data_IF_446136832847
#
_entry.id   IF_446136832847
#
_cell.length_a   1.000
_cell.length_b   1.000
_cell.length_c   1.000
_cell.angle_alpha   90.00
_cell.angle_beta   90.00
_cell.angle_gamma   90.00
#
_symmetry.space_group_name_H-M   'P 1'
#
loop_
_entity.id
_entity.type
_entity.pdbx_description
1 polymer ?
#
# COMPACT_ATOMS: atom_id res chain seq x y z
N UNK A 1 30.27 41.79 -20.11
CA UNK A 1 29.00 41.03 -19.50
C UNK A 1 28.20 40.31 -19.44
N UNK A 2 28.09 40.16 -21.03
CA UNK A 2 27.03 38.83 -21.25
C UNK A 2 27.57 37.45 -20.93
N UNK A 3 28.55 36.75 -21.08
CA UNK A 3 28.89 35.82 -20.78
C UNK A 3 29.03 35.50 -19.20
N UNK A 4 29.53 36.27 -18.40
CA UNK A 4 29.28 35.52 -17.02
C UNK A 4 27.63 35.95 -16.30
N UNK A 5 26.70 36.49 -16.96
CA UNK A 5 25.84 36.34 -16.85
C UNK A 5 24.89 34.89 -17.22
N UNK A 6 25.44 34.30 -18.12
CA UNK A 6 24.91 33.17 -18.99
C UNK A 6 25.34 31.88 -17.82
N UNK A 7 26.68 31.97 -17.82
CA UNK A 7 27.39 31.01 -16.90
C UNK A 7 26.70 30.94 -15.62
N UNK A 8 26.40 31.95 -14.70
CA UNK A 8 25.84 32.16 -13.71
C UNK A 8 24.18 31.73 -13.57
N UNK A 9 23.71 31.90 -14.69
CA UNK A 9 22.13 31.14 -14.80
C UNK A 9 21.86 30.06 -15.42
N UNK A 10 22.99 29.39 -15.88
CA UNK A 10 23.30 27.79 -16.14
C UNK A 10 23.24 27.32 -14.87
N UNK A 11 24.57 27.63 -14.32
CA UNK A 11 25.07 27.20 -12.67
C UNK A 11 23.68 27.01 -11.97
N UNK A 12 22.66 28.43 -11.80
CA UNK A 12 21.51 28.16 -10.91
C UNK A 12 20.82 27.27 -11.76
N UNK A 13 20.25 27.49 -12.79
CA UNK A 13 19.77 26.09 -13.68
C UNK A 13 19.78 24.88 -12.91
N UNK A 14 21.10 24.83 -12.97
CA UNK A 14 21.61 23.09 -12.66
C UNK A 14 21.86 22.44 -10.98
N UNK A 15 22.32 23.39 -10.29
CA UNK A 15 21.58 23.45 -9.24
C UNK A 15 20.13 23.41 -8.93
N UNK A 16 19.23 23.96 -9.11
CA UNK A 16 17.61 23.89 -9.11
C UNK A 16 17.12 22.77 -9.40
N UNK A 17 18.33 21.84 -10.75
CA UNK A 17 17.17 20.82 -11.01
C UNK A 17 17.88 19.37 -10.51
N UNK A 18 19.44 19.76 -9.75
CA UNK A 18 19.92 18.58 -8.74
C UNK A 18 18.96 18.59 -7.50
N UNK A 19 18.74 19.94 -6.94
CA UNK A 19 17.93 20.23 -6.05
C UNK A 19 16.46 19.14 -6.23
N UNK A 20 16.04 19.27 -7.12
CA UNK A 20 14.42 18.58 -7.57
C UNK A 20 14.54 16.90 -7.37
N UNK A 21 15.86 17.01 -7.95
CA UNK A 21 16.34 15.57 -8.36
C UNK A 21 16.48 14.75 -6.82
N UNK A 22 17.28 15.57 -6.34
CA UNK A 22 17.66 14.93 -4.86
C UNK A 22 16.36 14.53 -3.96
N UNK A 23 15.38 15.94 -3.98
CA UNK A 23 14.16 15.78 -3.48
C UNK A 23 13.41 14.60 -3.71
N UNK A 24 13.38 14.26 -5.02
CA UNK A 24 12.69 13.16 -5.63
C UNK A 24 13.08 11.92 -5.33
N UNK A 25 13.95 11.37 -5.60
CA UNK A 25 15.04 10.66 -4.78
C UNK A 25 14.63 10.16 -3.18
N UNK A 26 14.56 11.14 -2.33
CA UNK A 26 14.45 11.32 -0.90
C UNK A 26 12.99 10.90 -1.02
N UNK A 27 11.97 10.98 -1.53
CA UNK A 27 10.45 11.00 -1.28
C UNK A 27 10.82 9.15 -1.73
N UNK A 28 10.90 9.08 -2.72
CA UNK A 28 10.57 7.37 -3.15
C UNK A 28 11.29 6.77 -2.34
N UNK A 29 12.72 7.01 -2.09
CA UNK A 29 13.93 5.83 -1.31
C UNK A 29 13.04 5.96 0.22
N UNK A 30 12.87 7.04 1.16
CA UNK A 30 11.94 6.79 1.67
C UNK A 30 10.39 5.81 2.44
N UNK A 31 10.04 6.14 0.97
CA UNK A 31 8.41 5.75 1.05
C UNK A 31 9.22 3.55 0.29
N UNK A 32 10.05 3.39 -0.20
CA UNK A 32 10.90 2.04 -0.36
C UNK A 32 11.07 1.47 0.78
N UNK A 33 11.76 2.31 1.60
CA UNK A 33 12.19 1.75 2.46
C UNK A 33 11.68 1.45 3.76
N UNK A 34 10.49 2.38 3.88
CA UNK A 34 9.51 2.57 4.86
C UNK A 34 8.38 1.32 4.36
N UNK A 35 8.34 1.00 3.44
CA UNK A 35 7.44 -0.48 3.15
C UNK A 35 8.39 -1.77 3.22
N UNK A 36 9.76 -1.87 3.09
CA UNK A 36 10.42 -2.78 3.36
C UNK A 36 10.54 -2.85 4.80
N UNK A 37 10.80 -2.25 5.68
CA UNK A 37 10.82 -2.28 7.47
C UNK A 37 9.33 -2.90 7.96
N UNK A 38 8.43 -2.04 7.18
CA UNK A 38 7.29 -2.09 7.37
C UNK A 38 6.56 -3.57 7.45
N UNK A 39 7.19 -4.37 6.23
CA UNK A 39 7.04 -5.64 5.57
C UNK A 39 7.87 -7.12 6.64
N UNK A 40 8.90 -6.20 6.94
CA UNK A 40 9.65 -7.36 7.68
C UNK A 40 8.89 -7.26 8.89
N UNK A 41 8.53 -6.19 9.92
CA UNK A 41 7.19 -6.51 11.04
C UNK A 41 5.93 -7.34 10.78
N UNK A 42 5.51 -6.66 9.58
CA UNK A 42 4.13 -7.87 9.01
C UNK A 42 4.49 -9.02 9.11
N UNK A 43 5.81 -9.47 8.84
CA UNK A 43 6.21 -11.29 8.43
C UNK A 43 6.32 -11.54 9.83
N UNK A 44 7.07 -10.71 10.58
CA UNK A 44 7.19 -11.37 11.91
C UNK A 44 5.96 -11.21 12.99
N UNK A 45 4.63 -10.56 12.82
CA UNK A 45 3.71 -10.65 13.18
C UNK A 45 2.97 -11.50 12.79
N UNK A 46 2.67 -12.09 11.60
CA UNK A 46 2.35 -12.93 10.76
C UNK A 46 2.61 -14.17 11.54
N UNK A 47 4.36 -14.31 11.78
CA UNK A 47 4.64 -16.20 12.00
C UNK A 47 4.36 -16.35 13.26
N UNK A 48 4.38 -14.49 14.74
CA UNK A 48 3.93 -15.19 15.89
C UNK A 48 1.79 -15.36 15.87
N UNK A 49 1.41 -14.95 15.32
CA UNK A 49 0.34 -15.24 15.06
C UNK A 49 -0.11 -16.71 14.80
N UNK A 50 0.75 -17.42 13.87
CA UNK A 50 0.90 -18.49 13.29
C UNK A 50 1.18 -19.56 14.15
N UNK A 51 2.51 -19.62 15.05
CA UNK A 51 2.82 -20.42 15.78
C UNK A 51 2.01 -20.85 17.18
N UNK A 52 1.08 -19.19 17.61
CA UNK A 52 1.05 -19.48 19.25
C UNK A 52 -0.22 -18.28 18.90
N UNK A 53 -0.24 -17.34 18.27
CA UNK A 53 -1.44 -16.12 18.28
C UNK A 53 -2.64 -17.16 18.54
N UNK A 54 -3.09 -17.37 17.10
CA UNK A 54 -4.61 -18.38 16.81
C UNK A 54 -4.34 -19.34 18.37
N UNK A 55 -3.72 -19.94 18.98
CA UNK A 55 -4.31 -20.73 20.20
C UNK A 55 -4.34 -19.83 21.39
N UNK A 56 -3.49 -18.60 21.41
CA UNK A 56 -3.76 -17.69 22.51
C UNK A 56 -5.52 -17.27 22.24
N UNK A 57 -5.57 -16.96 20.89
CA UNK A 57 -6.81 -16.12 20.54
C UNK A 57 -7.88 -17.28 20.86
N UNK A 58 -7.88 -18.55 20.61
CA UNK A 58 -8.89 -19.48 21.21
C UNK A 58 -8.86 -20.33 21.95
N UNK A 59 -8.28 -20.18 22.78
CA UNK A 59 -8.31 -19.89 24.42
C UNK A 59 -8.78 -18.70 24.83
N UNK A 60 -8.96 -17.56 24.75
CA UNK A 60 -9.18 -16.13 25.23
C UNK A 60 -10.47 -16.45 24.91
N UNK A 61 -10.64 -16.83 23.64
CA UNK A 61 -12.60 -16.34 22.97
C UNK A 61 -12.99 -17.71 23.61
N UNK A 62 -12.38 -19.09 24.04
CA UNK A 62 -13.40 -20.40 24.01
C UNK A 62 -14.12 -20.83 22.33
N UNK A 63 -13.08 -20.24 21.52
CA UNK A 63 -14.01 -20.74 19.65
C UNK A 63 -12.89 -21.53 19.30
N UNK A 64 -12.72 -22.70 18.58
CA UNK A 64 -11.96 -23.49 17.65
C UNK A 64 -11.13 -22.40 17.19
N UNK A 65 -10.19 -23.08 16.70
CA UNK A 65 -8.91 -22.26 15.54
C UNK A 65 -9.45 -22.29 14.44
N UNK A 66 -10.60 -23.00 14.04
CA UNK A 66 -11.20 -22.68 12.29
C UNK A 66 -12.17 -21.28 12.48
N UNK A 67 -12.53 -21.49 13.33
CA UNK A 67 -13.25 -20.32 13.50
C UNK A 67 -12.56 -18.77 13.23
N UNK A 68 -11.30 -18.83 13.77
CA UNK A 68 -10.20 -17.44 13.60
C UNK A 68 -9.66 -17.61 12.47
N UNK A 69 -9.28 -18.42 11.63
CA UNK A 69 -8.73 -18.66 10.44
C UNK A 69 -8.44 -17.90 9.18
N UNK A 70 -9.57 -16.76 9.51
CA UNK A 70 -9.48 -15.45 8.42
C UNK A 70 -8.56 -14.73 8.65
N UNK A 71 -7.60 -14.59 10.12
CA UNK A 71 -7.04 -13.59 10.19
C UNK A 71 -5.76 -14.33 9.64
N UNK A 72 -5.15 -15.30 9.56
CA UNK A 72 -3.75 -15.37 8.48
C UNK A 72 -3.90 -14.82 7.44
N UNK A 73 -4.49 -15.14 6.84
CA UNK A 73 -5.01 -14.35 5.06
C UNK A 73 -4.67 -13.17 5.11
N UNK A 74 -5.33 -12.23 6.08
CA UNK A 74 -5.32 -10.70 6.07
C UNK A 74 -3.64 -10.23 6.58
N UNK A 75 -3.00 -11.61 7.23
CA UNK A 75 -1.34 -10.87 7.58
C UNK A 75 -0.87 -11.23 6.26
N UNK A 76 -1.36 -12.32 5.66
CA UNK A 76 -0.58 -12.63 4.51
C UNK A 76 -0.72 -11.29 3.37
N UNK A 77 -1.85 -11.00 2.93
CA UNK A 77 -2.46 -10.08 2.44
C UNK A 77 -1.64 -8.35 2.84
N UNK A 78 -1.77 -8.30 4.16
CA UNK A 78 -0.37 -7.24 4.33
C UNK A 78 1.23 -7.52 4.32
N UNK A 79 1.93 -8.73 4.18
CA UNK A 79 3.33 -8.38 3.87
C UNK A 79 3.34 -8.73 2.16
N UNK A 80 2.39 -9.04 1.45
CA UNK A 80 1.77 -8.76 -0.13
C UNK A 80 2.13 -7.45 -0.39
N UNK A 81 1.32 -6.64 0.31
CA UNK A 81 0.88 -5.65 -0.22
C UNK A 81 1.87 -5.01 -0.24
N UNK A 82 2.61 -4.87 1.19
CA UNK A 82 3.83 -4.20 1.81
C UNK A 82 4.87 -4.40 0.76
N UNK A 83 5.60 -5.27 -0.14
CA UNK A 83 5.97 -5.97 -1.22
C UNK A 83 5.80 -5.69 -2.29
N UNK A 84 4.94 -4.87 -2.66
CA UNK A 84 3.99 -4.31 -3.98
C UNK A 84 4.56 -2.98 -4.35
N UNK A 85 4.17 -2.12 -2.89
CA UNK A 85 4.48 -1.07 -2.66
C UNK A 85 5.81 -0.27 -2.59
N UNK A 86 6.49 -1.37 -2.00
CA UNK A 86 8.05 -0.68 -2.52
C UNK A 86 8.77 -0.89 -3.39
N UNK A 87 7.95 -2.13 -4.53
CA UNK A 87 8.35 -2.33 -6.09
C UNK A 87 7.62 -1.16 -6.72
N UNK A 88 6.32 -0.27 -6.41
CA UNK A 88 5.92 0.61 -7.22
C UNK A 88 6.09 2.00 -6.65
N UNK A 89 7.11 1.99 -5.94
CA UNK A 89 7.96 3.27 -5.76
C UNK A 89 9.00 3.57 -6.36
N UNK A 90 9.93 2.32 -6.23
CA UNK A 90 10.53 2.49 -7.21
C UNK A 90 10.29 2.15 -8.73
N UNK A 91 9.15 1.91 -8.96
CA UNK A 91 8.83 1.89 -10.46
C UNK A 91 8.32 3.42 -10.11
N UNK A 92 7.76 3.95 -9.73
CA UNK A 92 7.51 5.58 -9.72
C UNK A 92 8.79 6.35 -9.95
N UNK A 93 9.61 6.45 -9.40
CA UNK A 93 10.72 6.88 -9.63
C UNK A 93 11.59 6.90 -10.87
N UNK A 94 11.43 6.00 -11.74
CA UNK A 94 11.87 5.58 -12.83
C UNK A 94 10.36 6.11 -14.14
N UNK A 95 9.53 5.94 -13.82
CA UNK A 95 8.47 6.41 -14.57
C UNK A 95 8.24 7.58 -15.53
N UNK A 96 8.84 8.30 -14.90
CA UNK A 96 9.13 9.50 -16.21
C UNK A 96 7.90 10.63 -15.99
N UNK A 97 8.50 11.98 -16.24
CA UNK A 97 7.35 12.92 -16.50
C UNK A 97 7.11 12.93 -17.89
N UNK A 98 7.31 11.85 -18.96
CA UNK A 98 7.04 12.01 -20.48
C UNK A 98 5.54 11.54 -20.67
N UNK A 99 5.29 10.72 -19.67
CA UNK A 99 3.62 10.56 -19.68
C UNK A 99 2.62 10.65 -18.85
N UNK A 100 2.41 11.87 -18.51
CA UNK A 100 2.07 12.39 -17.02
C UNK A 100 0.74 11.95 -16.90
N UNK A 101 -0.62 11.50 -18.05
CA UNK A 101 -1.89 10.58 -17.72
C UNK A 101 -1.52 9.78 -17.02
N UNK A 102 -0.44 8.91 -17.70
CA UNK A 102 -0.26 7.43 -16.98
C UNK A 102 0.17 7.41 -15.84
N UNK A 103 1.49 8.49 -15.42
CA UNK A 103 1.88 8.69 -13.96
C UNK A 103 0.58 9.20 -13.08
N UNK A 104 -0.31 9.69 -13.65
CA UNK A 104 -1.45 10.46 -12.48
C UNK A 104 -2.18 9.29 -12.34
N UNK A 105 -2.81 8.34 -13.33
CA UNK A 105 -3.82 6.99 -13.10
C UNK A 105 -2.66 6.15 -12.09
N UNK A 106 -1.58 6.04 -12.31
CA UNK A 106 -0.61 5.26 -11.33
C UNK A 106 -0.57 5.58 -10.17
N UNK A 107 -0.39 7.10 -10.29
CA UNK A 107 -0.43 7.45 -8.72
C UNK A 107 -1.76 7.42 -8.16
N UNK A 108 -2.70 7.58 -8.86
CA UNK A 108 -4.31 7.14 -8.11
C UNK A 108 -4.70 5.80 -7.23
N UNK A 109 -4.27 5.05 -8.58
CA UNK A 109 -4.17 3.55 -7.85
C UNK A 109 -3.23 3.06 -6.92
N UNK A 110 -2.00 3.53 -6.71
CA UNK A 110 -1.18 3.39 -5.90
C UNK A 110 -1.94 3.94 -4.68
N UNK A 111 -2.21 5.09 -4.34
CA UNK A 111 -2.88 5.90 -3.39
C UNK A 111 -4.01 5.54 -2.71
N UNK A 112 -5.20 5.09 -3.73
CA UNK A 112 -6.00 3.57 -3.14
C UNK A 112 -5.83 2.42 -2.64
N UNK A 113 -4.83 1.81 -3.02
CA UNK A 113 -4.33 0.74 -2.51
C UNK A 113 -3.35 0.97 -0.94
N UNK A 114 -2.71 1.87 -0.96
CA UNK A 114 -2.14 2.29 0.31
C UNK A 114 -3.32 2.51 1.19
N UNK A 115 -4.14 3.61 0.90
CA UNK A 115 -5.16 3.78 1.81
C UNK A 115 -5.84 1.96 2.55
N UNK A 116 -6.04 1.18 1.21
CA UNK A 116 -6.54 0.04 1.93
C UNK A 116 -5.67 -0.95 2.62
N UNK A 117 -4.68 -1.10 2.44
CA UNK A 117 -3.56 -1.77 2.94
C UNK A 117 -3.22 -1.03 4.54
N UNK A 118 -3.50 0.23 4.54
CA UNK A 118 -3.22 1.01 5.93
C UNK A 118 -4.89 0.77 7.08
N UNK A 119 -5.23 0.59 6.21
CA UNK A 119 -6.98 0.38 7.17
C UNK A 119 -7.17 -1.14 7.34
N UNK A 120 -6.51 -1.92 6.39
CA UNK A 120 -6.59 -3.79 6.86
C UNK A 120 -5.69 -3.60 8.10
N UNK A 121 -3.94 -3.33 8.00
CA UNK A 121 -3.23 -3.29 9.34
C UNK A 121 -3.38 -2.92 10.44
N UNK A 122 -4.58 -1.70 10.26
CA UNK A 122 -5.02 -0.37 11.60
C UNK A 122 -6.10 -2.36 11.64
N UNK A 123 -6.92 -2.26 11.65
CA UNK A 123 -7.98 -3.42 11.95
C UNK A 123 -7.15 -4.81 12.76
N UNK A 124 -6.84 -5.21 11.75
CA UNK A 124 -5.69 -6.75 12.05
C UNK A 124 -4.82 -5.99 12.91
N UNK A 125 -4.13 -4.99 13.50
CA UNK A 125 -3.02 -4.93 14.64
C UNK A 125 -3.35 -4.32 15.46
N UNK A 126 -4.76 -3.51 15.48
CA UNK A 126 -4.93 -2.91 16.80
C UNK A 126 -6.32 -3.21 17.52
N UNK A 127 -7.34 -3.56 16.24
CA UNK A 127 -9.02 -4.14 17.02
C UNK A 127 -8.82 -5.90 17.38
N UNK A 128 -7.95 -6.07 16.91
CA UNK A 128 -7.26 -7.62 17.02
C UNK A 128 -7.10 -7.99 18.81
N UNK A 129 -5.99 -7.18 18.91
CA UNK A 129 -5.10 -6.70 20.21
C UNK A 129 -5.44 -6.00 20.65
N UNK A 130 -6.36 -5.22 20.35
CA UNK A 130 -7.48 -4.00 21.55
C UNK A 130 -8.29 -4.21 22.25
N UNK A 131 -9.54 -3.92 22.15
CA UNK A 131 -10.61 -3.93 23.13
C UNK A 131 -10.68 -5.28 23.31
N UNK A 132 -11.14 -6.11 21.75
CA UNK A 132 -10.94 -7.71 22.03
C UNK A 132 -9.94 -8.56 22.57
N UNK A 133 -8.39 -8.36 22.49
CA UNK A 133 -7.21 -9.25 23.20
C UNK A 133 -7.54 -8.99 24.94
N UNK A 134 -8.18 -8.21 25.04
CA UNK A 134 -8.31 -8.17 26.78
C UNK A 134 -9.52 -9.23 27.26
N UNK A 135 -10.31 -9.57 26.43
CA UNK A 135 -11.80 -10.04 26.99
C UNK A 135 -11.66 -11.53 27.35
N UNK A 136 -11.22 -12.01 28.31
CA UNK A 136 -11.21 -13.49 28.68
C UNK A 136 -12.48 -14.70 28.59
N UNK A 137 -13.58 -14.05 28.42
CA UNK A 137 -14.71 -14.83 27.84
C UNK A 137 -16.03 -14.15 26.86
N UNK A 138 -16.22 -14.29 26.28
CA UNK A 138 -17.26 -13.83 25.24
C UNK A 138 -18.54 -13.63 26.05
N UNK A 139 -19.28 -12.96 26.25
CA UNK A 139 -20.74 -12.88 26.84
C UNK A 139 -21.54 -12.90 25.06
N UNK A 140 -23.07 -12.06 25.75
CA UNK A 140 -23.51 -12.54 24.10
C UNK A 140 -23.08 -10.88 23.46
N UNK A 141 -23.10 -9.80 23.76
CA UNK A 141 -22.49 -8.74 23.10
C UNK A 141 -20.98 -8.68 22.70
N UNK A 142 -20.69 -9.27 23.37
CA UNK A 142 -18.84 -9.58 23.15
C UNK A 142 -18.93 -10.60 21.93
N UNK A 143 -19.17 -11.09 21.95
CA UNK A 143 -19.45 -12.28 20.87
C UNK A 143 -20.10 -11.82 19.64
N UNK A 144 -21.14 -11.02 19.62
CA UNK A 144 -21.62 -9.94 19.06
C UNK A 144 -20.83 -8.98 18.29
N UNK A 145 -19.80 -8.32 19.03
CA UNK A 145 -18.61 -7.27 19.07
C UNK A 145 -17.33 -8.34 17.57
N UNK A 146 -17.02 -9.53 18.39
CA UNK A 146 -16.30 -10.39 17.44
C UNK A 146 -16.99 -10.74 16.49
N UNK A 147 -17.91 -10.77 15.45
CA UNK A 147 -18.92 -11.33 14.69
C UNK A 147 -18.36 -9.85 14.11
N UNK A 148 -18.91 -8.77 14.15
CA UNK A 148 -18.62 -7.45 13.48
C UNK A 148 -17.40 -7.40 13.36
N UNK A 149 -16.33 -8.01 14.23
CA UNK A 149 -14.94 -7.49 13.91
C UNK A 149 -14.14 -8.31 12.67
N UNK A 150 -14.80 -9.77 12.39
CA UNK A 150 -14.80 -10.51 11.86
C UNK A 150 -15.14 -10.83 10.20
N UNK A 151 -16.16 -9.89 10.28
CA UNK A 151 -17.08 -9.42 8.84
C UNK A 151 -16.38 -8.16 8.63
N UNK A 152 -15.79 -7.41 9.15
CA UNK A 152 -15.22 -6.23 8.78
C UNK A 152 -13.46 -6.68 8.17
N UNK A 153 -12.82 -7.42 9.19
CA UNK A 153 -11.53 -8.16 8.53
C UNK A 153 -11.92 -8.60 7.16
N UNK A 154 -13.07 -9.48 7.40
CA UNK A 154 -12.63 -10.56 5.81
C UNK A 154 -13.03 -9.03 4.51
N UNK A 155 -14.26 -8.53 5.02
CA UNK A 155 -14.48 -7.52 4.36
C UNK A 155 -13.40 -6.39 3.49
N UNK A 156 -12.45 -5.84 4.33
CA UNK A 156 -11.05 -4.84 4.26
C UNK A 156 -10.11 -6.01 3.78
N UNK A 157 -9.79 -7.07 4.06
CA UNK A 157 -9.18 -8.45 3.14
C UNK A 157 -9.28 -8.09 2.10
N UNK A 158 -10.83 -8.32 1.71
CA UNK A 158 -11.41 -8.45 -0.06
C UNK A 158 -10.88 -7.42 -0.36
N UNK A 159 -11.53 -6.37 -0.25
CA UNK A 159 -11.66 -4.92 -0.65
C UNK A 159 -9.76 -4.29 -0.83
N UNK A 160 -9.08 -4.53 -0.01
CA UNK A 160 -7.42 -4.99 -0.17
C UNK A 160 -7.17 -5.17 -1.37
N UNK A 161 -7.49 -6.44 -1.33
CA UNK A 161 -7.08 -7.13 -2.41
C UNK A 161 -7.07 -6.58 -3.71
N UNK A 162 -8.59 -6.05 -4.12
CA UNK A 162 -9.37 -5.85 -4.86
C UNK A 162 -7.86 -4.50 -5.84
N UNK A 163 -7.81 -3.36 -4.22
CA UNK A 163 -6.87 -2.59 -4.90
C UNK A 163 -5.66 -2.53 -4.99
N UNK A 164 -5.00 -3.58 -5.04
CA UNK A 164 -3.43 -4.29 -5.32
C UNK A 164 -3.84 -5.01 -6.58
N UNK A 165 -4.86 -6.17 -7.32
CA UNK A 165 -4.83 -6.19 -7.67
C UNK A 165 -4.93 -5.43 -9.50
N UNK A 166 -5.94 -4.52 -8.84
CA UNK A 166 -5.79 -3.11 -10.05
C UNK A 166 -4.62 -3.02 -10.18
N UNK A 167 -4.09 -2.37 -9.41
CA UNK A 167 -2.56 -1.50 -8.96
C UNK A 167 -1.59 -2.09 -9.93
N UNK A 168 -1.36 -3.64 -9.72
CA UNK A 168 -0.84 -4.97 -10.61
C UNK A 168 -1.20 -4.67 -12.00
N UNK A 169 -1.97 -5.43 -12.26
CA UNK A 169 -3.13 -5.47 -13.47
C UNK A 169 -2.61 -4.41 -14.62
N UNK A 170 -2.82 -2.55 -13.43
CA UNK A 170 -2.71 -1.85 -14.21
C UNK A 170 -1.25 -1.76 -15.03
N UNK A 171 -0.23 -1.90 -13.71
CA UNK A 171 1.48 -2.17 -14.52
C UNK A 171 1.82 -3.31 -15.38
N UNK A 172 0.97 -4.29 -15.18
CA UNK A 172 1.48 -5.43 -16.54
C UNK A 172 0.66 -5.08 -17.53
N UNK A 173 -0.37 -4.54 -17.61
CA UNK A 173 -0.45 -3.66 -19.04
C UNK A 173 0.35 -2.73 -19.86
N UNK A 174 1.25 -1.94 -19.02
CA UNK A 174 1.64 -0.84 -19.11
C UNK A 174 0.99 0.61 -19.14
N UNK A 175 -0.49 0.20 -18.44
CA UNK A 175 -0.87 1.52 -18.66
C UNK A 175 -2.12 1.84 -20.15
N UNK A 176 -2.26 0.77 -21.00
CA UNK A 176 -2.90 1.06 -22.05
C UNK A 176 -4.15 1.43 -22.46
N UNK A 177 -4.93 1.16 -21.19
CA UNK A 177 -5.97 1.95 -21.49
C UNK A 177 -6.06 3.06 -21.16
N UNK A 178 -5.05 4.00 -21.33
CA UNK A 178 -4.72 5.68 -20.81
C UNK A 178 -4.40 6.09 -22.50
N UNK A 179 -5.40 6.02 -22.88
CA UNK A 179 -5.19 7.27 -24.01
C UNK A 179 -4.59 8.60 -23.71
N UNK A 180 -3.16 8.69 -24.21
CA UNK A 180 -2.47 9.94 -24.41
C UNK A 180 -3.40 11.10 -24.91
N UNK A 181 -3.69 11.83 -24.82
CA UNK A 181 -4.39 12.65 -25.11
C UNK A 181 -3.83 13.77 -26.47
N UNK A 182 -2.66 13.24 -26.86
CA UNK A 182 -1.51 13.86 -27.77
C UNK A 182 -2.42 12.74 -28.98
N UNK A 183 -2.91 11.95 -28.99
CA UNK A 183 -3.50 10.94 -30.43
C UNK A 183 -5.21 11.55 -30.79
N UNK A 184 -5.62 11.79 -29.76
CA UNK A 184 -7.14 12.56 -30.16
C UNK A 184 -6.90 13.58 -31.23
N UNK A 185 -6.29 14.64 -30.90
CA UNK A 185 -5.48 15.95 -31.44
C UNK A 185 -4.99 15.25 -33.41
N UNK A 186 -4.84 14.62 -33.14
CA UNK A 186 -4.34 13.82 -34.46
C UNK A 186 -5.12 13.47 -35.62
N UNK A 187 -6.46 12.72 -35.42
CA UNK A 187 -7.35 12.30 -35.69
C UNK A 187 -8.31 13.13 -35.74
N UNK A 188 -8.47 14.11 -36.03
CA UNK A 188 -9.43 15.59 -35.66
C UNK A 188 -9.22 16.73 -37.13
N UNK A 189 -7.93 16.07 -37.60
CA UNK A 189 -7.22 17.02 -38.84
C UNK A 189 -6.93 16.51 -39.82
N UNK A 190 -7.45 15.32 -40.91
CA UNK A 190 -7.96 14.54 -41.81
C UNK A 190 -9.25 14.84 -42.09
#
# INVERSE_FOLDING_TARGET
MSVYVVIVTREKKEVKEAKKLVKRYTHYFERWAYNEKSRQKALKDLNEMRDEGLKELSELYNLPETELGFIIPAWQLIVECRRVLKWTYAYGFYLGEKEKTKFQFFEYLQGEAEVGLERLHHCTAKELLGPLGYIKKLDYTEYKNFELFRSKLIDLTKVTRNYFENLVTALGNGHKDVKNSKESKRKKGK
#
